data_IF_661010236169
#
_entry.id   IF_661010236169
#
_cell.length_a   1.000
_cell.length_b   1.000
_cell.length_c   1.000
_cell.angle_alpha   90.00
_cell.angle_beta   90.00
_cell.angle_gamma   90.00
#
_symmetry.space_group_name_H-M   'P 1'
#
loop_
_entity.id
_entity.type
_entity.pdbx_description
1 polymer ?
#
# COMPACT_ATOMS: atom_id res chain seq x y z
N UNK A 1 -18.16 3.91 44.79
CA UNK A 1 -17.48 5.20 44.81
C UNK A 1 -16.81 5.94 43.41
N UNK A 2 -17.27 6.23 42.79
CA UNK A 2 -15.98 6.82 41.66
C UNK A 2 -15.08 7.17 42.09
N UNK A 3 -13.97 6.92 41.89
CA UNK A 3 -12.55 7.20 42.01
C UNK A 3 -12.19 8.40 40.88
N UNK A 4 -12.38 9.70 41.15
CA UNK A 4 -12.08 10.81 40.96
C UNK A 4 -10.57 10.53 39.77
N UNK A 5 -10.73 10.54 38.23
CA UNK A 5 -9.55 10.66 37.58
C UNK A 5 -8.58 11.51 37.73
N UNK A 6 -7.42 11.15 38.37
CA UNK A 6 -6.05 12.06 38.43
C UNK A 6 -5.81 13.27 37.39
N UNK A 7 -5.66 14.33 37.65
CA UNK A 7 -5.71 15.21 36.57
C UNK A 7 -4.62 15.78 36.14
N UNK A 8 -4.05 16.38 34.82
CA UNK A 8 -2.75 17.74 35.00
C UNK A 8 -2.97 18.25 35.97
N UNK A 9 -3.89 18.95 36.03
CA UNK A 9 -4.30 20.12 37.18
C UNK A 9 -4.46 19.66 38.52
N UNK A 10 -4.84 18.57 38.79
CA UNK A 10 -4.68 18.33 40.41
C UNK A 10 -3.10 17.64 40.63
N UNK A 11 -2.96 16.87 39.79
CA UNK A 11 -0.89 16.74 39.83
C UNK A 11 -0.04 17.65 40.29
N UNK A 12 -0.25 19.04 39.09
CA UNK A 12 0.43 20.31 39.32
C UNK A 12 0.15 20.94 40.53
N UNK A 13 -0.98 20.93 41.35
CA UNK A 13 -1.70 21.92 42.24
C UNK A 13 -1.00 21.34 44.14
N UNK A 14 -0.79 19.67 43.38
CA UNK A 14 -0.40 18.95 44.22
C UNK A 14 1.61 18.73 44.49
N UNK A 15 1.75 19.02 43.53
CA UNK A 15 3.85 19.09 43.52
C UNK A 15 3.89 20.37 43.86
N UNK A 16 3.23 21.46 43.40
CA UNK A 16 3.24 23.19 43.59
C UNK A 16 4.41 23.08 42.38
N UNK A 17 3.59 23.05 40.97
CA UNK A 17 4.45 23.39 39.85
C UNK A 17 3.50 23.30 38.76
N UNK A 18 3.69 24.51 37.77
CA UNK A 18 2.51 24.33 36.91
C UNK A 18 2.47 23.01 36.08
N UNK A 19 0.96 23.74 35.42
CA UNK A 19 0.84 22.90 34.64
C UNK A 19 1.20 22.40 33.93
N UNK A 20 2.34 23.45 32.74
CA UNK A 20 2.83 23.47 32.05
C UNK A 20 4.32 22.70 32.58
N UNK A 21 4.85 23.05 33.61
CA UNK A 21 5.92 21.72 34.37
C UNK A 21 5.49 20.69 34.15
N UNK A 22 4.67 20.15 34.51
CA UNK A 22 3.92 18.95 34.71
C UNK A 22 3.72 18.60 33.16
N UNK A 23 2.97 19.08 32.00
CA UNK A 23 2.96 18.95 30.79
C UNK A 23 4.33 18.41 30.23
N UNK A 24 5.73 19.69 30.58
CA UNK A 24 6.85 19.28 30.06
C UNK A 24 7.48 17.77 30.43
N UNK A 25 7.27 17.53 31.48
CA UNK A 25 7.90 16.12 32.18
C UNK A 25 7.41 15.20 31.06
N UNK A 26 6.54 15.09 30.52
CA UNK A 26 6.35 14.36 29.46
C UNK A 26 6.61 14.44 27.73
N UNK A 27 6.18 15.74 27.65
CA UNK A 27 6.51 16.38 25.89
C UNK A 27 7.74 17.13 25.47
N UNK A 28 8.75 17.37 26.60
CA UNK A 28 9.71 18.16 26.33
C UNK A 28 10.72 17.95 27.83
N UNK A 29 11.25 16.71 27.94
CA UNK A 29 11.97 16.20 28.82
C UNK A 29 13.39 17.32 28.78
N UNK A 30 13.69 17.68 27.93
CA UNK A 30 14.86 18.20 27.81
C UNK A 30 14.70 19.83 28.65
N UNK A 31 13.57 20.58 28.72
CA UNK A 31 13.24 21.81 29.39
C UNK A 31 13.20 21.48 31.06
N UNK A 32 13.50 20.20 31.73
CA UNK A 32 13.49 20.26 33.04
C UNK A 32 14.55 19.69 33.69
N UNK A 33 15.09 20.20 34.47
CA UNK A 33 15.76 19.55 35.92
C UNK A 33 15.69 18.59 36.04
N UNK A 34 15.95 17.06 35.59
CA UNK A 34 16.26 15.33 35.86
C UNK A 34 15.76 15.56 37.36
N UNK A 35 15.77 16.03 38.48
CA UNK A 35 15.48 15.63 39.64
C UNK A 35 13.85 16.07 39.36
N UNK A 36 13.49 17.44 39.07
CA UNK A 36 12.16 17.51 38.47
C UNK A 36 10.96 16.89 37.97
N UNK A 37 11.73 16.28 36.88
CA UNK A 37 10.94 15.64 35.58
C UNK A 37 10.31 14.39 36.53
N UNK A 38 12.06 13.21 37.19
CA UNK A 38 11.32 12.52 37.87
C UNK A 38 10.83 12.14 39.52
N UNK A 39 10.74 13.31 40.27
CA UNK A 39 10.05 13.70 41.30
C UNK A 39 8.01 13.63 40.46
N UNK A 40 8.12 14.34 39.25
CA UNK A 40 6.22 14.49 38.62
C UNK A 40 6.16 12.76 38.32
N UNK A 41 6.73 12.26 37.55
CA UNK A 41 6.49 11.17 37.28
C UNK A 41 6.58 10.27 38.36
N UNK A 42 7.27 9.93 39.16
CA UNK A 42 6.85 9.32 40.17
C UNK A 42 5.50 9.73 40.83
N UNK A 43 5.13 10.73 41.42
CA UNK A 43 3.53 11.35 41.97
C UNK A 43 2.99 11.18 40.72
N UNK A 44 3.09 11.12 39.61
CA UNK A 44 1.91 10.45 38.87
C UNK A 44 1.57 9.24 38.86
N UNK A 45 2.55 8.21 38.82
CA UNK A 45 2.99 7.07 38.68
C UNK A 45 1.74 6.36 40.43
N UNK A 46 2.22 6.77 41.14
CA UNK A 46 1.25 6.61 42.40
C UNK A 46 0.15 7.22 42.32
N UNK A 47 -0.37 8.15 41.67
CA UNK A 47 -1.59 8.49 41.66
C UNK A 47 -2.46 7.70 40.59
N UNK A 48 -1.88 6.86 39.65
CA UNK A 48 -2.38 6.30 37.95
C UNK A 48 -2.68 7.28 37.14
N UNK A 49 -1.92 8.62 37.07
CA UNK A 49 -1.92 9.18 36.03
C UNK A 49 -1.26 8.75 34.79
N UNK A 50 -1.82 8.64 33.89
CA UNK A 50 -1.21 8.00 32.19
C UNK A 50 -0.08 9.41 31.71
N UNK A 51 -0.62 10.45 32.08
CA UNK A 51 0.31 11.53 31.29
C UNK A 51 -0.83 12.59 30.91
N UNK A 52 -0.75 13.39 29.98
CA UNK A 52 -1.61 14.32 29.56
C UNK A 52 -2.11 13.58 28.25
N UNK A 53 -3.53 14.24 28.42
CA UNK A 53 -4.51 13.56 27.21
C UNK A 53 -4.37 14.24 25.89
N UNK A 54 -4.17 12.67 24.86
CA UNK A 54 -2.98 12.87 23.57
C UNK A 54 -4.42 13.85 22.46
N UNK A 55 -5.84 13.45 23.15
CA UNK A 55 -6.43 14.52 22.58
C UNK A 55 -6.71 16.04 22.88
N UNK A 56 -6.86 15.93 23.78
CA UNK A 56 -6.07 17.51 24.70
C UNK A 56 -5.02 18.05 23.64
N UNK A 57 -3.62 17.59 23.57
CA UNK A 57 -2.33 17.70 23.07
C UNK A 57 -2.93 18.17 21.58
N UNK A 58 -3.38 17.07 20.60
CA UNK A 58 -3.46 17.62 19.24
C UNK A 58 -4.45 18.34 19.28
N UNK A 59 -5.46 18.48 19.92
CA UNK A 59 -6.52 19.64 19.56
C UNK A 59 -5.38 20.98 19.85
N UNK A 60 -4.66 21.79 20.80
CA UNK A 60 -3.69 22.39 21.07
C UNK A 60 -2.44 22.67 20.21
N UNK A 61 -1.92 21.82 19.76
CA UNK A 61 -0.92 21.47 18.73
C UNK A 61 -0.95 21.28 17.20
N UNK A 62 -2.08 21.43 16.57
CA UNK A 62 -3.03 21.01 15.56
C UNK A 62 -2.26 19.93 14.91
N UNK A 63 -1.62 18.70 15.79
CA UNK A 63 -0.87 17.76 15.38
C UNK A 63 -1.25 16.12 15.56
N UNK A 64 -1.06 15.41 15.10
CA UNK A 64 -1.77 14.50 15.77
C UNK A 64 -0.69 13.48 15.89
N UNK A 65 0.00 13.62 15.33
CA UNK A 65 1.44 12.90 15.12
C UNK A 65 1.40 11.56 14.70
N UNK A 66 0.19 11.28 13.03
CA UNK A 66 -0.09 10.44 12.61
C UNK A 66 -0.25 10.47 11.25
N UNK A 67 0.37 9.08 10.53
CA UNK A 67 0.66 9.51 9.11
C UNK A 67 -0.60 8.07 8.42
N UNK A 68 -1.81 8.48 7.56
CA UNK A 68 -2.62 7.68 6.91
C UNK A 68 -1.71 7.07 5.77
N UNK A 69 -2.04 5.78 5.68
CA UNK A 69 -1.61 4.87 4.36
C UNK A 69 -2.92 4.68 4.41
N UNK A 70 -3.24 5.15 3.02
CA UNK A 70 -4.46 4.30 1.81
C UNK A 70 -3.56 3.50 1.14
N UNK A 71 -4.37 2.30 1.12
CA UNK A 71 -4.35 0.74 0.89
C UNK A 71 -5.53 0.75 -0.20
N UNK A 72 -5.26 0.20 -1.48
CA UNK A 72 -6.01 0.25 -2.58
C UNK A 72 -6.97 -1.76 -2.50
N UNK A 73 -6.12 -2.73 -1.54
CA UNK A 73 -6.68 -3.56 -1.67
C UNK A 73 -7.47 -3.80 -0.21
N UNK A 74 -8.00 -5.20 0.42
CA UNK A 74 -8.51 -5.47 0.96
C UNK A 74 -7.49 -5.61 2.34
N UNK A 75 -7.64 -5.28 3.13
CA UNK A 75 -6.73 -4.73 4.45
C UNK A 75 -5.87 -5.86 4.74
N UNK A 76 -6.74 -7.37 4.26
CA UNK A 76 -6.29 -9.06 4.41
C UNK A 76 -5.14 -8.92 3.41
N UNK A 77 -5.32 -8.78 2.44
CA UNK A 77 -4.45 -8.79 0.73
C UNK A 77 -3.25 -7.91 1.10
N UNK A 78 -3.18 -7.04 1.64
CA UNK A 78 -1.70 -5.94 2.06
C UNK A 78 -0.53 -6.84 3.00
N UNK A 79 -1.49 -8.00 3.78
CA UNK A 79 -0.43 -8.68 4.83
C UNK A 79 -0.19 -9.87 4.18
N UNK A 80 -1.08 -10.29 2.74
CA UNK A 80 -0.39 -11.79 1.83
C UNK A 80 0.34 -11.36 0.81
N UNK A 81 -0.17 -10.23 0.34
CA UNK A 81 1.26 -9.60 -0.68
C UNK A 81 2.65 -9.62 -0.24
N UNK A 82 3.71 -9.99 -0.83
CA UNK A 82 4.77 -9.68 -0.61
C UNK A 82 5.49 -8.00 -0.70
N UNK A 83 5.13 -7.63 -1.38
CA UNK A 83 5.26 -6.31 -2.23
C UNK A 83 4.82 -4.97 -0.63
N UNK A 84 3.54 -5.39 -0.43
CA UNK A 84 2.79 -4.76 0.52
C UNK A 84 3.13 -4.80 1.81
N UNK A 85 3.51 -6.14 2.24
CA UNK A 85 4.15 -6.45 3.12
C UNK A 85 6.15 -5.84 3.57
N UNK A 86 6.72 -5.46 2.24
CA UNK A 86 7.59 -4.55 2.23
C UNK A 86 7.51 -3.24 2.44
N UNK A 87 6.43 -2.79 1.65
CA UNK A 87 5.88 -1.68 1.79
C UNK A 87 5.76 -1.15 3.19
N UNK A 88 4.93 -1.85 3.63
CA UNK A 88 4.34 -1.16 5.57
C UNK A 88 5.57 -1.64 6.30
N UNK A 89 6.33 -2.33 5.85
CA UNK A 89 7.47 -2.80 7.33
C UNK A 89 8.19 -1.79 6.70
N UNK A 90 9.13 -0.77 5.34
CA UNK A 90 9.38 0.22 5.18
C UNK A 90 8.81 1.48 6.44
N UNK A 91 7.80 1.33 5.95
CA UNK A 91 6.52 2.54 6.68
C UNK A 91 6.84 2.70 8.12
N UNK A 92 6.77 1.36 8.36
CA UNK A 92 6.72 1.06 9.90
C UNK A 92 8.42 1.79 10.71
N UNK A 93 9.35 1.28 9.52
CA UNK A 93 11.02 1.53 10.12
C UNK A 93 11.24 3.09 10.22
N UNK A 94 10.66 3.87 9.18
CA UNK A 94 10.74 5.63 8.83
C UNK A 94 9.58 6.09 10.07
N UNK A 95 8.48 5.39 10.72
CA UNK A 95 7.96 5.78 11.36
C UNK A 95 8.25 5.65 12.63
N UNK A 96 9.05 4.50 12.67
CA UNK A 96 9.70 4.47 14.38
C UNK A 96 10.99 5.31 14.66
N UNK A 97 11.48 5.74 13.70
CA UNK A 97 12.72 7.45 13.86
C UNK A 97 11.95 8.40 13.80
N UNK A 98 10.62 8.51 13.46
CA UNK A 98 10.33 10.09 13.45
C UNK A 98 9.19 10.08 14.81
N UNK A 99 8.74 9.26 15.61
CA UNK A 99 8.01 9.03 16.65
C UNK A 99 6.35 9.14 15.94
N UNK A 100 6.56 8.80 15.18
CA UNK A 100 5.16 8.69 14.24
C UNK A 100 4.20 7.50 14.46
N UNK A 101 2.84 7.83 14.11
CA UNK A 101 2.57 6.24 14.15
C UNK A 101 2.14 6.42 13.15
N UNK A 102 1.45 5.05 12.38
CA UNK A 102 0.74 5.06 11.53
C UNK A 102 -1.00 4.33 11.36
N UNK A 103 -1.55 5.28 10.52
CA UNK A 103 -3.30 5.00 10.49
C UNK A 103 -3.38 4.25 9.58
N UNK A 104 -3.85 2.55 9.68
CA UNK A 104 -4.32 1.94 7.67
C UNK A 104 -5.43 2.35 7.24
N UNK A 105 -6.00 2.50 6.23
CA UNK A 105 -6.78 2.93 5.28
C UNK A 105 -7.06 2.43 4.66
N UNK A 106 -8.01 0.91 4.41
CA UNK A 106 -8.96 0.06 3.95
C UNK A 106 -9.40 0.70 2.78
N UNK A 107 -8.94 1.41 1.58
CA UNK A 107 -9.58 1.77 0.33
C UNK A 107 -9.89 0.55 -0.91
N UNK A 108 -9.87 -0.74 -0.68
CA UNK A 108 -9.94 -1.83 -1.41
C UNK A 108 -11.88 -1.99 -1.99
N UNK A 109 -11.83 -2.11 -3.00
CA UNK A 109 -13.42 -2.33 -3.44
C UNK A 109 -13.92 -3.08 -2.23
N UNK A 110 -15.58 -2.74 -1.36
CA UNK A 110 -16.03 -3.92 -0.86
C UNK A 110 -16.32 -4.59 -1.80
N UNK A 111 -16.90 -6.03 -0.84
CA UNK A 111 -17.30 -7.19 -1.38
C UNK A 111 -18.49 -6.91 -2.16
N UNK A 112 -19.53 -5.99 -1.83
CA UNK A 112 -20.61 -5.60 -2.67
C UNK A 112 -20.20 -4.10 -3.39
N UNK A 113 -20.16 -3.90 -4.61
CA UNK A 113 -20.09 -2.70 -5.45
C UNK A 113 -18.85 -1.89 -5.14
N UNK A 114 -18.73 -1.22 -5.98
CA UNK A 114 -17.38 -0.19 -6.49
C UNK A 114 -17.64 1.44 -4.85
N UNK A 115 -16.58 1.40 -4.49
CA UNK A 115 -16.73 2.32 -3.27
C UNK A 115 -17.54 3.66 -3.98
N UNK A 116 -18.12 4.46 -3.22
CA UNK A 116 -19.07 5.31 -3.76
C UNK A 116 -17.97 6.66 -2.88
N UNK A 117 -18.06 7.79 -3.75
CA UNK A 117 -17.51 8.61 -3.26
C UNK A 117 -17.80 9.06 -1.97
N UNK A 118 -19.15 9.33 -1.42
CA UNK A 118 -19.42 9.24 0.23
C UNK A 118 -18.67 8.46 0.86
N UNK A 119 -18.51 7.04 0.52
CA UNK A 119 -17.84 6.30 1.76
C UNK A 119 -16.55 6.67 1.84
N UNK A 120 -15.50 7.05 0.74
CA UNK A 120 -14.04 7.37 0.26
C UNK A 120 -14.51 8.60 1.04
N UNK A 121 -14.98 9.36 1.18
CA UNK A 121 -14.87 10.78 1.50
C UNK A 121 -15.00 10.53 3.03
N UNK A 122 -16.09 9.91 3.89
CA UNK A 122 -16.22 9.32 5.53
C UNK A 122 -15.00 9.05 5.83
N UNK A 123 -14.70 8.13 4.93
CA UNK A 123 -13.28 7.41 5.94
C UNK A 123 -12.01 8.37 5.81
N UNK A 124 -11.90 8.91 4.72
CA UNK A 124 -10.74 9.54 4.31
C UNK A 124 -11.16 11.00 5.81
N UNK A 125 -12.21 11.39 5.54
CA UNK A 125 -12.40 12.51 6.54
C UNK A 125 -12.38 12.15 8.01
N UNK A 126 -12.73 11.05 8.85
CA UNK A 126 -12.60 10.71 9.72
C UNK A 126 -10.98 10.42 10.28
N UNK A 127 -10.31 9.85 9.81
CA UNK A 127 -8.93 9.69 10.09
C UNK A 127 -8.40 10.91 10.21
N UNK A 128 -7.88 10.49 11.63
CA UNK A 128 -7.31 11.98 12.67
C UNK A 128 -5.32 11.83 12.14
N UNK A 129 -5.00 12.55 11.25
CA UNK A 129 -3.31 12.21 10.65
C UNK A 129 -3.02 13.66 10.22
N UNK A 130 -2.30 13.92 10.08
CA UNK A 130 -1.25 14.99 9.85
C UNK A 130 -0.82 14.81 8.47
N UNK A 131 -1.26 13.88 7.25
CA UNK A 131 -0.43 13.44 6.19
C UNK A 131 -1.44 12.34 5.96
N UNK A 132 -0.76 12.19 4.27
CA UNK A 132 -1.26 10.63 3.72
C UNK A 132 0.11 10.45 2.76
N UNK A 133 0.37 8.99 2.86
CA UNK A 133 1.31 8.40 1.89
C UNK A 133 -0.10 7.65 1.07
N UNK A 134 -0.18 7.01 0.02
CA UNK A 134 -0.99 6.63 -1.14
C UNK A 134 -0.72 5.74 -1.41
N UNK A 135 -0.62 4.39 -1.48
CA UNK A 135 -0.30 3.35 -2.12
C UNK A 135 -0.97 2.28 -3.09
N UNK A 136 -0.38 2.37 -4.20
CA UNK A 136 -1.03 2.02 -5.45
C UNK A 136 -2.53 1.79 -5.95
N UNK A 137 -3.09 3.16 -5.97
CA UNK A 137 -4.38 3.09 -6.43
C UNK A 137 -4.53 3.60 -8.00
N UNK A 138 -5.93 3.49 -8.55
CA UNK A 138 -6.16 3.83 -9.41
C UNK A 138 -5.68 4.83 -9.79
N UNK A 139 -5.60 5.37 -11.78
CA UNK A 139 -6.59 6.76 -11.45
C UNK A 139 -7.33 7.39 -11.43
N UNK A 140 -8.15 8.10 -11.27
CA UNK A 140 -8.94 9.01 -10.72
C UNK A 140 -9.96 8.25 -9.63
N UNK A 141 -9.27 7.23 -8.85
CA UNK A 141 -9.85 6.63 -7.25
C UNK A 141 -10.18 7.70 -6.49
N UNK A 142 -11.16 7.46 -6.15
CA UNK A 142 -12.40 7.96 -4.79
C UNK A 142 -11.89 8.43 -3.83
N UNK A 143 -10.74 7.55 -3.27
CA UNK A 143 -10.25 7.80 -2.21
C UNK A 143 -9.18 8.89 -2.12
N UNK A 144 -8.61 8.75 -3.46
CA UNK A 144 -7.32 9.36 -3.90
C UNK A 144 -7.93 10.93 -3.79
N UNK A 145 -9.02 11.03 -4.35
CA UNK A 145 -9.56 12.75 -4.75
C UNK A 145 -9.99 12.81 -3.14
N UNK A 146 -11.06 12.13 -2.12
CA UNK A 146 -11.09 12.77 -0.71
C UNK A 146 -9.76 12.70 -0.44
N UNK A 147 -8.89 12.20 -0.57
CA UNK A 147 -7.63 12.55 0.30
C UNK A 147 -6.61 13.74 -0.49
N UNK A 148 -6.71 14.60 -1.35
CA UNK A 148 -6.93 15.95 -2.39
C UNK A 148 -7.82 16.56 -1.54
N UNK A 149 -8.94 16.45 -1.34
CA UNK A 149 -10.01 17.44 -0.62
C UNK A 149 -9.83 17.90 0.68
N UNK A 150 -8.73 16.98 1.43
CA UNK A 150 -8.69 17.22 2.76
C UNK A 150 -7.20 18.04 2.69
N UNK A 151 -6.71 18.56 2.16
CA UNK A 151 -5.52 19.99 1.76
C UNK A 151 -4.31 19.07 3.17
N UNK A 152 -4.36 18.13 3.16
CA UNK A 152 -3.53 17.64 4.26
C UNK A 152 -1.91 17.23 2.98
N UNK A 153 -0.76 17.70 3.64
CA UNK A 153 0.27 16.69 2.96
C UNK A 153 0.35 15.34 2.27
N UNK A 154 0.34 15.20 1.19
CA UNK A 154 0.13 13.65 0.15
C UNK A 154 1.24 13.29 -0.12
N UNK A 155 2.21 12.34 -0.40
CA UNK A 155 2.67 11.19 -1.04
C UNK A 155 2.03 9.90 -1.99
N UNK A 156 2.03 10.18 -2.85
CA UNK A 156 1.59 8.52 -3.88
C UNK A 156 2.79 8.00 -3.98
N UNK A 157 2.68 6.63 -3.47
CA UNK A 157 3.94 5.66 -4.04
C UNK A 157 3.39 4.80 -5.14
N UNK A 158 4.16 4.33 -5.76
CA UNK A 158 3.91 3.41 -6.98
C UNK A 158 2.81 4.12 -8.44
N UNK A 159 1.73 4.01 -7.76
CA UNK A 159 0.48 4.65 -9.30
C UNK A 159 -0.50 5.56 -8.13
N UNK A 160 -1.16 6.10 -8.61
CA UNK A 160 -0.59 6.94 -10.30
C UNK A 160 -0.21 7.46 -10.58
N UNK A 161 1.01 7.71 -11.25
CA UNK A 161 2.31 8.40 -11.52
C UNK A 161 1.67 9.77 -12.63
N UNK A 162 0.79 10.14 -13.08
CA UNK A 162 0.10 11.54 -13.26
C UNK A 162 -0.33 12.51 -12.41
N UNK A 163 -0.67 12.09 -11.45
CA UNK A 163 -1.54 12.30 -10.10
C UNK A 163 -1.35 14.04 -9.70
N UNK A 164 0.06 14.47 -10.28
CA UNK A 164 0.57 15.57 -9.88
C UNK A 164 0.98 16.13 -8.29
N UNK A 165 0.62 14.99 -7.79
CA UNK A 165 1.03 14.63 -6.31
C UNK A 165 2.62 14.51 -6.20
N UNK A 166 2.93 14.74 -5.23
CA UNK A 166 5.20 14.31 -5.05
C UNK A 166 4.87 12.86 -5.38
N UNK A 167 5.63 11.64 -5.80
CA UNK A 167 5.83 10.94 -6.20
C UNK A 167 6.99 9.97 -5.52
N UNK A 168 6.64 8.78 -5.53
CA UNK A 168 7.81 7.63 -5.45
C UNK A 168 7.52 6.53 -5.93
N UNK A 169 8.29 5.68 -6.89
CA UNK A 169 7.83 5.01 -8.02
C UNK A 169 9.54 4.53 -8.39
N UNK A 170 9.45 3.88 -9.45
CA UNK A 170 10.38 2.95 -10.51
C UNK A 170 9.46 3.20 -11.87
N UNK A 171 10.23 3.40 -12.52
CA UNK A 171 10.15 3.37 -13.89
C UNK A 171 9.85 1.90 -14.57
N UNK A 172 8.65 1.20 -14.07
CA UNK A 172 8.07 -0.21 -14.31
C UNK A 172 8.09 -0.64 -16.06
N UNK A 173 8.02 0.26 -16.59
CA UNK A 173 8.00 0.15 -17.46
C UNK A 173 9.63 -0.65 -18.42
N UNK A 174 10.44 0.60 -17.66
CA UNK A 174 11.79 -0.28 -17.98
C UNK A 174 12.58 -1.22 -17.11
N UNK A 175 11.67 -1.12 -16.20
CA UNK A 175 11.78 -2.28 -15.15
C UNK A 175 12.12 -3.74 -15.63
N UNK A 176 10.74 -4.07 -16.77
CA UNK A 176 10.25 -5.00 -17.17
C UNK A 176 11.59 -5.71 -18.33
N UNK A 177 12.08 -4.90 -18.85
CA UNK A 177 12.70 -4.79 -19.97
C UNK A 177 13.59 -6.23 -20.12
N UNK A 178 14.32 -6.64 -18.54
CA UNK A 178 15.24 -7.37 -18.58
C UNK A 178 15.15 -8.27 -18.66
N UNK A 179 13.41 -8.84 -18.14
CA UNK A 179 12.89 -10.29 -17.57
C UNK A 179 12.59 -10.63 -19.30
N UNK A 180 12.03 -9.65 -19.99
CA UNK A 180 11.75 -9.85 -21.73
C UNK A 180 12.58 -10.42 -22.16
N UNK A 181 13.75 -9.34 -22.46
CA UNK A 181 14.76 -9.92 -22.84
C UNK A 181 15.69 -11.27 -22.30
N UNK A 182 15.47 -12.19 -21.53
CA UNK A 182 16.05 -12.89 -20.88
C UNK A 182 15.67 -14.37 -21.40
N UNK A 183 14.30 -13.81 -21.55
CA UNK A 183 13.30 -15.05 -22.65
C UNK A 183 13.41 -15.28 -23.90
N UNK A 184 14.11 -13.71 -24.77
CA UNK A 184 14.53 -13.71 -25.72
C UNK A 184 16.11 -14.41 -25.73
N UNK A 185 16.61 -13.97 -25.09
CA UNK A 185 18.00 -14.99 -25.26
C UNK A 185 18.23 -16.45 -24.81
N UNK A 186 17.16 -16.79 -24.58
CA UNK A 186 16.41 -18.47 -24.20
C UNK A 186 16.25 -18.79 -25.17
N UNK A 187 15.98 -18.55 -26.36
CA UNK A 187 15.79 -18.46 -27.97
C UNK A 187 14.21 -19.09 -27.54
N UNK A 188 13.19 -18.29 -27.20
CA UNK A 188 11.98 -18.38 -26.59
C UNK A 188 11.10 -17.28 -27.41
N UNK A 189 10.26 -17.98 -28.51
CA UNK A 189 9.53 -17.54 -29.43
C UNK A 189 8.29 -17.20 -29.28
N UNK A 190 7.98 -17.95 -28.48
CA UNK A 190 6.02 -18.27 -28.25
C UNK A 190 5.87 -17.98 -26.90
N UNK A 191 5.52 -16.56 -26.61
CA UNK A 191 5.76 -16.49 -24.83
C UNK A 191 4.35 -16.06 -24.83
N UNK A 192 3.53 -15.66 -23.54
CA UNK A 192 2.58 -15.70 -23.11
C UNK A 192 2.81 -14.79 -21.62
N UNK A 193 1.87 -13.37 -21.51
CA UNK A 193 2.02 -12.79 -20.33
C UNK A 193 1.14 -12.46 -19.42
N UNK A 194 0.82 -13.07 -17.97
CA UNK A 194 0.32 -12.41 -17.07
C UNK A 194 0.75 -11.63 -16.06
N UNK A 195 -0.77 -10.86 -16.33
CA UNK A 195 -0.57 -9.54 -15.11
C UNK A 195 -1.79 -9.63 -14.24
N UNK A 196 -1.53 -9.50 -12.97
CA UNK A 196 -2.63 -8.76 -12.11
C UNK A 196 -3.39 -7.64 -12.99
N UNK A 197 -4.51 -7.11 -12.21
CA UNK A 197 -5.53 -6.43 -12.88
C UNK A 197 -5.18 -4.77 -13.37
N UNK A 198 -5.26 -5.21 -14.66
CA UNK A 198 -5.45 -3.51 -15.31
C UNK A 198 -5.92 -2.53 -15.02
N UNK A 199 -7.35 -2.56 -14.76
CA UNK A 199 -8.96 -2.07 -14.55
C UNK A 199 -9.00 -2.33 -13.07
N UNK A 200 -9.70 -0.81 -12.49
CA UNK A 200 -10.22 -0.59 -11.67
C UNK A 200 -11.64 -1.47 -11.22
N UNK A 201 -12.49 -1.62 -12.66
CA UNK A 201 -13.38 -2.33 -13.23
C UNK A 201 -12.75 -3.74 -13.10
N UNK A 202 -13.50 -4.95 -12.73
CA UNK A 202 -13.34 -6.38 -12.53
C UNK A 202 -13.12 -6.71 -14.27
N UNK A 203 -11.85 -7.29 -14.65
CA UNK A 203 -11.60 -7.92 -15.62
C UNK A 203 -11.11 -9.28 -15.70
N UNK A 204 -11.39 -10.18 -15.90
CA UNK A 204 -10.72 -11.49 -15.73
C UNK A 204 -10.26 -12.30 -17.08
N UNK A 205 -9.64 -13.20 -17.47
CA UNK A 205 -9.26 -13.36 -19.31
C UNK A 205 -8.37 -12.45 -19.92
N UNK A 206 -8.39 -12.87 -21.05
CA UNK A 206 -7.43 -12.40 -21.99
C UNK A 206 -7.56 -10.76 -22.80
N UNK A 207 -6.72 -10.20 -22.88
CA UNK A 207 -6.61 -8.41 -22.82
C UNK A 207 -6.36 -8.14 -24.43
N UNK A 208 -7.27 -7.23 -24.77
CA UNK A 208 -6.87 -7.08 -26.12
C UNK A 208 -6.00 -5.57 -25.79
N UNK A 209 -5.40 -5.68 -27.12
CA UNK A 209 -4.42 -4.35 -27.17
C UNK A 209 -5.54 -2.64 -26.79
N UNK A 210 -6.87 -2.96 -26.65
CA UNK A 210 -7.64 -1.42 -26.54
C UNK A 210 -8.03 -1.66 -25.70
N UNK A 211 -7.99 -2.74 -24.75
CA UNK A 211 -7.94 -2.67 -22.95
C UNK A 211 -6.83 -1.96 -22.67
N UNK A 212 -5.51 -2.80 -22.79
CA UNK A 212 -4.89 -2.75 -21.95
C UNK A 212 -4.75 -1.38 -22.38
N UNK A 213 -4.70 -0.82 -23.55
CA UNK A 213 -4.24 1.08 -24.03
C UNK A 213 -5.24 2.15 -23.06
N UNK A 214 -6.47 1.11 -22.33
CA UNK A 214 -7.05 2.19 -22.06
C UNK A 214 -7.06 1.83 -20.40
N UNK A 215 -5.69 0.75 -20.06
CA UNK A 215 -5.58 0.49 -18.33
C UNK A 215 -5.12 1.75 -17.64
N UNK A 216 -6.05 1.88 -16.11
CA UNK A 216 -5.77 2.80 -15.43
C UNK A 216 -5.20 2.72 -14.23
N UNK A 217 -4.11 1.19 -14.26
CA UNK A 217 -3.43 0.90 -13.32
C UNK A 217 -2.41 0.89 -14.09
N UNK A 218 -1.86 2.03 -13.25
CA UNK A 218 -0.29 2.35 -14.76
C UNK A 218 0.67 1.85 -14.26
N UNK A 219 1.08 1.27 -13.45
CA UNK A 219 2.46 0.04 -13.15
C UNK A 219 2.22 -0.91 -13.79
N UNK A 220 0.61 -1.70 -13.89
CA UNK A 220 0.18 -3.06 -14.30
C UNK A 220 0.71 -3.07 -15.71
N UNK A 221 -0.02 -1.77 -16.41
CA UNK A 221 0.00 -1.34 -17.88
C UNK A 221 1.14 -1.11 -18.42
N UNK A 222 2.26 -0.22 -17.84
CA UNK A 222 3.71 -0.16 -17.72
C UNK A 222 4.53 -1.40 -18.05
N UNK A 223 4.42 -2.30 -17.23
CA UNK A 223 5.05 -3.77 -17.14
C UNK A 223 4.24 -4.38 -18.32
N UNK A 224 3.31 -4.63 -18.62
CA UNK A 224 2.88 -4.89 -20.19
C UNK A 224 3.24 -4.21 -21.26
N UNK A 225 2.78 -3.34 -21.15
CA UNK A 225 2.99 -2.34 -22.22
C UNK A 225 5.19 -2.60 -22.84
N UNK A 226 5.76 -2.64 -21.37
CA UNK A 226 7.46 -2.56 -21.79
C UNK A 226 7.77 -3.82 -22.18
N UNK A 227 7.39 -5.22 -21.37
CA UNK A 227 7.59 -6.51 -22.29
C UNK A 227 7.11 -6.47 -23.56
N UNK A 228 5.61 -6.06 -24.02
CA UNK A 228 5.35 -6.05 -25.46
C UNK A 228 6.23 -5.39 -26.39
N UNK A 229 6.94 -4.23 -25.97
CA UNK A 229 7.82 -3.73 -26.99
C UNK A 229 8.90 -3.92 -27.19
N UNK A 230 9.68 -4.85 -25.88
CA UNK A 230 10.76 -5.14 -26.17
C UNK A 230 10.87 -6.86 -26.89
N UNK A 231 9.33 -7.80 -26.77
CA UNK A 231 9.37 -8.66 -27.55
C UNK A 231 9.17 -8.30 -28.91
N UNK A 232 8.19 -7.70 -29.19
CA UNK A 232 8.31 -6.99 -30.71
C UNK A 232 9.34 -6.35 -31.52
N UNK A 233 9.97 -5.73 -30.98
CA UNK A 233 11.41 -5.45 -31.14
C UNK A 233 12.24 -6.18 -31.43
N UNK A 234 11.89 -8.27 -30.90
CA UNK A 234 12.41 -9.13 -31.32
C UNK A 234 11.90 -10.07 -32.73
N UNK A 235 10.98 -9.30 -32.80
CA UNK A 235 9.69 -9.91 -33.99
C UNK A 235 8.87 -10.86 -33.23
N UNK A 236 8.55 -11.07 -31.88
CA UNK A 236 7.51 -11.90 -31.17
C UNK A 236 6.43 -11.06 -31.29
N UNK A 237 6.09 -11.21 -31.77
CA UNK A 237 4.28 -10.66 -32.11
C UNK A 237 3.14 -11.51 -31.38
N UNK A 238 1.73 -10.81 -31.71
CA UNK A 238 0.71 -11.99 -31.18
C UNK A 238 0.71 -11.97 -29.71
N UNK A 239 1.64 -11.54 -28.99
CA UNK A 239 1.63 -11.98 -27.61
C UNK A 239 0.54 -11.74 -26.83
N UNK A 240 0.39 -13.54 -26.35
CA UNK A 240 -1.34 -13.04 -25.59
C UNK A 240 -1.26 -12.65 -23.68
N UNK A 241 -2.01 -11.78 -23.86
CA UNK A 241 -1.90 -11.31 -22.13
C UNK A 241 -3.42 -11.73 -21.44
N UNK A 242 -3.51 -12.81 -20.33
CA UNK A 242 -4.19 -12.74 -19.43
C UNK A 242 -4.28 -11.72 -18.33
N UNK A 243 -4.76 -11.35 -17.48
CA UNK A 243 -5.05 -10.89 -16.11
C UNK A 243 -6.12 -11.19 -15.83
N UNK A 244 -6.16 -11.03 -13.98
CA UNK A 244 -6.62 -11.50 -13.23
C UNK A 244 -7.08 -9.95 -12.29
N UNK A 245 -8.29 -9.82 -12.32
CA UNK A 245 -8.49 -8.90 -11.04
C UNK A 245 -8.30 -9.24 -9.58
N UNK A 246 -8.26 -9.76 -9.00
CA UNK A 246 -8.18 -10.57 -7.58
C UNK A 246 -6.53 -11.01 -8.07
N UNK A 247 -5.37 -10.54 -7.12
CA UNK A 247 -4.40 -11.40 -7.21
C UNK A 247 -3.84 -12.16 -5.49
N UNK A 248 -4.50 -13.19 -6.08
CA UNK A 248 -4.34 -14.45 -4.87
C UNK A 248 -3.69 -15.83 -5.56
N UNK A 249 -3.42 -16.68 -5.05
CA UNK A 249 -2.64 -18.04 -5.61
C UNK A 249 -3.79 -18.87 -6.46
N UNK A 250 -5.18 -18.94 -6.25
CA UNK A 250 -6.24 -19.01 -6.94
C UNK A 250 -6.49 -18.80 -8.02
N UNK A 251 -6.28 -17.58 -8.27
CA UNK A 251 -6.51 -16.87 -9.57
C UNK A 251 -5.20 -16.35 -10.42
N UNK A 252 -4.01 -16.74 -9.59
CA UNK A 252 -2.81 -16.87 -10.35
C UNK A 252 -2.70 -18.29 -10.99
N UNK A 253 -3.12 -19.33 -9.94
CA UNK A 253 -3.40 -20.66 -11.30
C UNK A 253 -4.18 -20.96 -11.99
N UNK A 254 -5.52 -20.07 -11.81
CA UNK A 254 -6.40 -20.29 -13.03
C UNK A 254 -6.30 -19.04 -14.17
N UNK A 255 -5.58 -18.06 -13.91
CA UNK A 255 -4.76 -17.52 -15.15
C UNK A 255 -4.01 -18.33 -15.94
N UNK A 256 -3.35 -19.18 -15.45
CA UNK A 256 -1.84 -19.73 -16.06
C UNK A 256 -2.65 -20.87 -16.41
N UNK A 257 -3.99 -21.75 -16.03
CA UNK A 257 -4.69 -22.34 -16.72
C UNK A 257 -5.21 -21.71 -17.82
N UNK A 258 -5.72 -20.65 -17.63
CA UNK A 258 -6.60 -20.56 -19.42
C UNK A 258 -5.42 -20.08 -20.58
N UNK A 259 -4.27 -18.98 -19.86
CA UNK A 259 -3.16 -18.89 -21.09
C UNK A 259 -2.77 -20.09 -21.55
N UNK A 260 -2.40 -21.06 -20.67
CA UNK A 260 -2.01 -22.38 -21.66
C UNK A 260 -2.37 -23.54 -21.63
N UNK A 261 -3.78 -23.16 -21.67
CA UNK A 261 -4.51 -24.07 -22.24
C UNK A 261 -5.17 -23.38 -23.35
N UNK A 262 -5.56 -22.31 -23.59
CA UNK A 262 -5.78 -21.45 -25.16
C UNK A 262 -4.76 -21.39 -25.94
N UNK A 263 -3.38 -21.62 -25.28
CA UNK A 263 -2.11 -21.16 -25.99
C UNK A 263 -1.09 -22.48 -25.65
N UNK A 264 -1.62 -23.31 -26.39
CA UNK A 264 -0.75 -24.87 -25.49
C UNK A 264 0.77 -24.77 -26.31
N UNK A 265 1.12 -24.13 -27.52
CA UNK A 265 2.08 -23.36 -28.11
C UNK A 265 3.01 -22.80 -27.61
N UNK A 266 2.45 -22.31 -26.40
CA UNK A 266 3.51 -21.35 -25.78
C UNK A 266 4.93 -22.00 -24.92
N UNK A 267 5.89 -21.65 -24.95
CA UNK A 267 7.19 -21.84 -24.48
C UNK A 267 7.97 -20.87 -23.10
N UNK A 268 6.97 -20.14 -23.00
CA UNK A 268 7.76 -19.11 -21.95
C UNK A 268 6.69 -18.70 -21.37
N UNK A 269 6.51 -17.95 -20.18
CA UNK A 269 5.50 -17.31 -19.56
C UNK A 269 6.31 -16.20 -18.89
N UNK A 270 6.22 -14.71 -19.13
CA UNK A 270 6.33 -13.71 -18.51
C UNK A 270 5.10 -13.30 -17.36
N UNK A 271 5.71 -13.25 -15.82
CA UNK A 271 4.53 -12.78 -15.41
C UNK A 271 5.22 -11.56 -14.83
N UNK A 272 3.75 -10.34 -14.38
CA UNK A 272 4.21 -9.36 -13.79
C UNK A 272 4.25 -9.39 -12.15
N UNK A 273 3.82 -9.98 -11.93
CA UNK A 273 4.14 -10.31 -10.13
C UNK A 273 4.51 -11.77 -9.66
N UNK A 274 5.42 -11.65 -8.93
CA UNK A 274 5.58 -13.22 -8.09
C UNK A 274 4.45 -13.90 -7.97
N UNK A 275 3.26 -13.81 -7.67
CA UNK A 275 2.16 -13.72 -7.21
C UNK A 275 1.74 -14.98 -8.65
N UNK A 276 1.80 -13.91 -9.50
CA UNK A 276 1.47 -15.12 -10.77
C UNK A 276 2.74 -16.02 -11.50
N UNK A 277 3.76 -15.39 -11.28
CA UNK A 277 4.88 -16.49 -11.26
C UNK A 277 4.74 -17.94 -10.93
N UNK A 278 4.26 -18.06 -9.40
CA UNK A 278 3.97 -19.12 -8.16
C UNK A 278 2.85 -19.74 -8.98
N UNK A 279 1.62 -19.16 -9.12
CA UNK A 279 0.78 -19.58 -10.18
C UNK A 279 1.05 -20.41 -11.48
N UNK A 280 1.79 -19.66 -12.65
CA UNK A 280 2.64 -20.73 -13.35
C UNK A 280 2.86 -22.04 -12.98
N UNK A 281 3.86 -22.26 -12.06
CA UNK A 281 4.74 -23.16 -11.51
C UNK A 281 3.74 -23.77 -10.86
N UNK A 282 2.51 -23.46 -9.58
CA UNK A 282 1.73 -24.42 -9.72
C UNK A 282 1.25 -25.37 -10.86
N UNK A 283 0.50 -24.69 -11.33
CA UNK A 283 -0.13 -25.18 -12.91
C UNK A 283 0.87 -26.41 -13.35
N UNK A 284 2.09 -25.75 -13.48
CA UNK A 284 2.66 -26.63 -14.39
C UNK A 284 3.11 -27.55 -14.00
N UNK A 285 3.39 -27.63 -12.98
CA UNK A 285 3.52 -28.91 -11.69
C UNK A 285 2.60 -29.80 -11.70
N UNK A 286 1.57 -29.73 -11.63
CA UNK A 286 -0.03 -30.59 -11.79
C UNK A 286 -0.45 -30.72 -12.84
N UNK A 287 0.21 -29.99 -14.17
CA UNK A 287 -0.62 -30.84 -15.57
C UNK A 287 0.70 -30.79 -16.79
N UNK A 288 2.17 -29.94 -16.09
CA UNK A 288 3.28 -30.51 -16.90
C UNK A 288 3.98 -31.23 -16.14
N UNK A 289 4.81 -31.96 -17.12
CA UNK A 289 5.75 -33.14 -16.70
C UNK A 289 7.38 -31.91 -16.19
N UNK A 290 7.26 -31.66 -15.01
CA UNK A 290 8.59 -30.99 -14.75
C UNK A 290 9.60 -31.61 -14.39
N UNK A 291 9.29 -33.21 -14.63
CA UNK A 291 10.48 -34.10 -13.86
C UNK A 291 12.10 -33.73 -14.12
N UNK A 292 12.31 -32.56 -14.31
CA UNK A 292 13.39 -32.12 -15.03
C UNK A 292 13.96 -30.53 -14.52
N UNK A 293 12.97 -30.17 -13.78
CA UNK A 293 13.59 -28.65 -13.36
C UNK A 293 14.02 -28.81 -11.56
#
# INVERSE_FOLDING_TARGET
MSKRSTTLASLAAELGVSRTTVSNAYNRPDQLAPATRERILAAAAARGYAGPDPTARSLRTRRQGSVGVLLTEHLSYAFEDMASVDFLAGMAEASAGASTTLTLIPAGPDTVGAPDDAHAAQLVSSAAVDGFVVYSVAAGDAYLEAVRRRGLPVVVCDQPTDSGLPFVGIDDHSAIAPAAQALIDSAHARIGILSIRLHRERHDGEVSPAQLAAADMHVQRARVQGALEVLCAAGIEGVPVVTRHINDSRTAYAAAEELLTAHPDLTAVLCTTDSMALGVLAYARDHLSLIHI
#
